data_IF_238143237331
#
_entry.id   IF_238143237331
#
_cell.length_a   1.000
_cell.length_b   1.000
_cell.length_c   1.000
_cell.angle_alpha   90.00
_cell.angle_beta   90.00
_cell.angle_gamma   90.00
#
_symmetry.space_group_name_H-M   'P 1'
#
loop_
_entity.id
_entity.type
_entity.pdbx_description
1 polymer ?
#
# COMPACT_ATOMS: atom_id res chain seq x y z
N UNK A 1 -5.95 -24.15 -11.56
CA UNK A 1 -5.34 -23.04 -10.41
C UNK A 1 -6.38 -21.54 -10.55
N UNK A 2 -7.15 -21.79 -9.58
CA UNK A 2 -7.99 -21.05 -9.22
C UNK A 2 -8.33 -19.62 -8.81
N UNK A 3 -8.57 -18.79 -9.39
CA UNK A 3 -7.68 -17.27 -9.36
C UNK A 3 -8.64 -16.83 -7.74
N UNK A 4 -9.68 -17.02 -7.53
CA UNK A 4 -10.84 -16.87 -6.41
C UNK A 4 -10.04 -17.92 -4.88
N UNK A 5 -9.40 -18.29 -5.03
CA UNK A 5 -8.81 -19.38 -3.93
C UNK A 5 -7.77 -18.72 -3.45
N UNK A 6 -7.08 -18.09 -4.45
CA UNK A 6 -5.51 -17.56 -4.33
C UNK A 6 -6.00 -15.77 -3.82
N UNK A 7 -7.43 -14.82 -3.78
CA UNK A 7 -7.52 -13.78 -3.71
C UNK A 7 -7.85 -14.02 -1.93
N UNK A 8 -8.74 -15.30 -1.78
CA UNK A 8 -9.22 -15.60 -0.36
C UNK A 8 -8.12 -15.71 0.52
N UNK A 9 -7.35 -16.27 -0.15
CA UNK A 9 -6.30 -16.62 0.78
C UNK A 9 -5.02 -15.70 1.40
N UNK A 10 -4.66 -14.78 0.16
CA UNK A 10 -4.52 -13.54 0.17
C UNK A 10 -4.75 -12.69 1.51
N UNK A 11 -6.13 -12.28 1.23
CA UNK A 11 -7.15 -11.60 2.03
C UNK A 11 -7.28 -11.98 3.82
N UNK A 12 -7.40 -13.22 3.64
CA UNK A 12 -7.55 -14.10 4.78
C UNK A 12 -5.94 -13.92 5.78
N UNK A 13 -5.14 -14.11 4.54
CA UNK A 13 -3.46 -14.00 5.39
C UNK A 13 -3.37 -12.33 5.74
N UNK A 14 -3.69 -11.76 5.13
CA UNK A 14 -3.54 -10.07 5.63
C UNK A 14 -4.90 -9.56 6.39
N UNK A 15 -5.77 -10.60 6.80
CA UNK A 15 -6.90 -10.50 7.93
C UNK A 15 -6.02 -10.88 9.27
N UNK A 16 -5.33 -12.04 9.03
CA UNK A 16 -5.10 -12.80 10.50
C UNK A 16 -3.76 -12.57 10.68
N UNK A 17 -2.29 -11.07 9.74
CA UNK A 17 -1.68 -10.23 9.96
C UNK A 17 -2.03 -9.25 11.04
N UNK A 18 -3.34 -8.65 10.41
CA UNK A 18 -3.98 -7.55 10.91
C UNK A 18 -4.75 -8.24 12.63
N UNK A 19 -5.41 -9.12 12.88
CA UNK A 19 -5.42 -9.90 13.88
C UNK A 19 -4.43 -9.98 15.28
N UNK A 20 -3.29 -10.57 14.28
CA UNK A 20 -1.98 -10.74 15.27
C UNK A 20 -1.67 -9.70 16.17
N UNK A 21 -1.38 -8.56 15.06
CA UNK A 21 -1.36 -6.96 15.57
C UNK A 21 -2.17 -6.66 16.42
N UNK A 22 -2.99 -6.63 16.23
CA UNK A 22 -4.46 -6.02 16.83
C UNK A 22 -3.78 -7.24 18.70
N UNK A 23 -4.17 -8.39 18.62
CA UNK A 23 -3.70 -9.10 19.58
C UNK A 23 -2.10 -8.78 20.54
N UNK A 24 -1.15 -8.63 19.91
CA UNK A 24 -0.08 -8.03 20.73
C UNK A 24 -0.25 -6.72 21.29
N UNK A 25 -1.29 -5.74 20.43
CA UNK A 25 -1.61 -4.60 21.06
C UNK A 25 -2.13 -4.88 22.23
N UNK A 26 -3.59 -5.39 22.54
CA UNK A 26 -4.11 -5.90 24.10
C UNK A 26 -3.12 -6.52 25.21
N UNK A 27 -2.07 -7.39 24.42
CA UNK A 27 -1.37 -8.13 25.48
C UNK A 27 -0.53 -6.81 26.41
N UNK A 28 0.32 -6.02 24.79
CA UNK A 28 1.17 -5.22 25.56
C UNK A 28 0.66 -3.99 26.44
N UNK A 29 -0.50 -3.73 26.00
CA UNK A 29 -1.79 -2.87 26.66
C UNK A 29 -2.13 -3.48 28.36
N UNK A 30 -2.52 -4.68 28.53
CA UNK A 30 -2.27 -5.63 29.79
C UNK A 30 -1.21 -5.72 30.44
N UNK A 31 -0.07 -5.66 29.57
CA UNK A 31 1.81 -5.47 30.77
C UNK A 31 1.77 -4.17 31.02
N UNK A 32 1.40 -3.52 30.23
CA UNK A 32 1.49 -1.79 30.82
C UNK A 32 0.56 -1.86 32.25
N UNK A 33 -0.71 -2.03 32.25
CA UNK A 33 -1.25 -1.88 33.43
C UNK A 33 -0.81 -2.95 34.55
N UNK A 34 -0.56 -4.12 33.93
CA UNK A 34 -0.59 -5.44 35.20
C UNK A 34 0.41 -5.15 36.03
N UNK A 35 1.78 -4.42 35.21
CA UNK A 35 3.30 -4.46 36.01
C UNK A 35 3.67 -3.35 36.34
N UNK A 36 3.83 -3.60 38.25
CA UNK A 36 3.73 -2.57 39.02
C UNK A 36 5.01 -1.20 38.82
N UNK A 37 6.44 -2.12 37.85
CA UNK A 37 7.22 -1.20 37.72
C UNK A 37 7.32 -0.28 36.40
N UNK A 38 7.18 1.32 37.11
CA UNK A 38 6.88 2.14 36.29
C UNK A 38 8.08 2.40 35.18
N UNK A 39 9.13 1.58 34.96
CA UNK A 39 9.99 1.97 33.81
C UNK A 39 9.38 0.89 32.79
N UNK A 40 8.92 -0.35 33.05
CA UNK A 40 8.22 -1.47 32.12
C UNK A 40 6.74 -0.26 32.03
N UNK A 41 6.50 -0.15 32.47
CA UNK A 41 4.79 0.75 32.12
C UNK A 41 5.13 1.65 31.16
N UNK A 42 6.36 2.72 31.42
CA UNK A 42 6.37 3.92 30.03
C UNK A 42 7.59 2.60 28.90
N UNK A 43 7.71 2.00 29.03
CA UNK A 43 8.33 1.18 28.06
C UNK A 43 7.27 0.25 26.83
N UNK A 44 6.40 -0.25 27.64
CA UNK A 44 5.08 -1.21 27.09
C UNK A 44 4.17 -0.34 26.90
N UNK A 45 4.00 1.19 27.43
CA UNK A 45 3.17 1.90 27.00
C UNK A 45 3.83 2.80 25.52
N UNK A 46 4.71 2.89 25.21
CA UNK A 46 5.30 3.59 24.08
C UNK A 46 5.03 2.45 23.12
N UNK A 47 5.61 1.32 23.12
CA UNK A 47 5.73 0.19 22.72
C UNK A 47 3.90 0.32 21.72
N UNK A 48 3.10 0.55 22.67
CA UNK A 48 1.42 0.25 22.62
C UNK A 48 1.09 1.72 21.65
N UNK A 49 1.57 2.68 22.07
CA UNK A 49 1.15 3.44 21.20
C UNK A 49 1.52 3.45 19.77
N UNK A 50 3.11 3.40 19.56
CA UNK A 50 3.52 3.36 18.12
C UNK A 50 2.60 1.77 17.51
N UNK A 51 2.16 1.16 17.73
CA UNK A 51 1.11 0.12 17.19
C UNK A 51 0.06 0.89 17.55
N UNK A 52 -0.74 1.61 17.81
CA UNK A 52 -1.84 2.46 18.30
C UNK A 52 -1.55 2.99 16.50
N UNK A 53 -0.91 3.52 16.27
CA UNK A 53 -0.54 4.93 15.26
C UNK A 53 -0.73 3.57 14.23
N UNK A 54 -0.16 2.42 14.42
CA UNK A 54 -0.02 2.09 12.68
C UNK A 54 -0.98 1.18 12.74
N UNK A 55 -2.00 0.99 13.56
CA UNK A 55 -3.17 0.57 13.28
C UNK A 55 -4.17 1.28 12.91
N UNK A 56 -4.20 2.41 13.54
CA UNK A 56 -4.78 3.95 13.07
C UNK A 56 -4.63 4.08 11.25
N UNK A 57 -3.09 4.09 11.33
CA UNK A 57 -2.75 4.22 9.38
C UNK A 57 -4.04 2.95 8.86
N UNK A 58 -3.65 2.30 9.36
CA UNK A 58 -4.31 0.95 8.13
C UNK A 58 -6.04 0.83 8.31
N UNK A 59 -6.60 1.04 9.59
CA UNK A 59 -8.26 1.65 9.14
C UNK A 59 -8.44 3.02 8.53
N UNK A 60 -6.96 4.02 8.53
CA UNK A 60 -7.28 5.30 8.05
C UNK A 60 -7.59 4.40 5.84
N UNK A 61 -6.69 3.73 5.97
CA UNK A 61 -6.05 3.36 4.40
C UNK A 61 -7.44 2.53 3.83
N UNK A 62 -7.76 1.89 4.54
CA UNK A 62 -9.63 0.77 4.86
C UNK A 62 -10.04 1.70 4.25
N UNK A 63 -10.77 3.06 4.84
CA UNK A 63 -11.79 3.78 4.81
C UNK A 63 -11.64 4.75 3.14
N UNK A 64 -10.33 4.86 3.09
CA UNK A 64 -9.87 5.98 1.63
C UNK A 64 -10.51 4.69 0.52
N UNK A 65 -11.12 5.51 -0.49
CA UNK A 65 -11.62 5.25 -1.92
C UNK A 65 -10.81 4.82 -2.64
N UNK A 66 -10.85 3.77 -3.24
CA UNK A 66 -9.33 2.84 -4.15
C UNK A 66 -10.28 3.32 -5.67
N UNK A 67 -9.51 3.44 -6.06
CA UNK A 67 -9.91 3.87 -7.70
C UNK A 67 -8.90 2.98 -8.35
N UNK A 68 -9.60 2.72 -10.03
CA UNK A 68 -8.68 2.08 -10.83
C UNK A 68 -8.86 3.17 -12.14
N UNK A 69 -7.67 3.26 -12.44
CA UNK A 69 -7.21 3.60 -13.78
C UNK A 69 -6.40 2.79 -14.71
N UNK A 70 -6.81 3.32 -16.05
CA UNK A 70 -6.48 2.64 -17.22
C UNK A 70 -5.20 3.68 -18.02
N UNK A 71 -3.80 3.34 -18.14
CA UNK A 71 -2.90 4.36 -18.51
C UNK A 71 -1.70 3.79 -19.24
N UNK A 72 -1.22 4.57 -19.81
CA UNK A 72 0.43 4.42 -20.41
C UNK A 72 1.46 4.94 -19.37
N UNK A 73 2.48 3.96 -18.85
CA UNK A 73 3.69 4.45 -17.82
C UNK A 73 4.34 5.23 -19.28
N UNK A 74 4.36 6.72 -18.19
CA UNK A 74 5.63 7.29 -19.27
C UNK A 74 6.71 7.97 -18.61
N UNK A 75 6.85 7.63 -17.09
CA UNK A 75 8.00 7.36 -16.50
C UNK A 75 7.82 6.85 -15.40
N UNK A 76 9.08 6.67 -14.78
CA UNK A 76 9.42 6.05 -13.43
C UNK A 76 9.96 6.83 -12.71
N UNK A 77 10.42 7.50 -11.94
CA UNK A 77 11.20 8.39 -11.19
C UNK A 77 11.67 7.90 -9.77
N UNK A 78 12.89 7.63 -9.83
CA UNK A 78 13.59 6.71 -8.26
C UNK A 78 13.08 8.65 -7.41
N UNK A 79 13.06 8.30 -6.24
CA UNK A 79 12.77 9.15 -4.68
C UNK A 79 14.35 9.86 -4.66
N UNK A 80 14.10 10.66 -4.31
CA UNK A 80 15.76 11.77 -4.46
C UNK A 80 16.01 11.76 -2.98
N UNK A 81 15.30 11.06 -2.15
CA UNK A 81 15.53 10.69 -0.74
C UNK A 81 15.54 9.89 0.19
N UNK A 82 15.61 8.98 1.38
CA UNK A 82 15.85 7.84 1.73
C UNK A 82 13.73 8.07 2.81
N UNK A 83 12.95 9.03 2.76
CA UNK A 83 12.20 9.14 2.94
C UNK A 83 10.78 9.78 1.81
N UNK A 84 11.49 9.82 1.06
CA UNK A 84 10.84 10.06 -0.59
C UNK A 84 9.83 8.84 -1.08
N UNK A 85 9.05 8.78 -2.02
CA UNK A 85 8.45 7.46 -2.77
C UNK A 85 8.76 7.42 -4.05
N UNK A 86 8.62 6.24 -4.93
CA UNK A 86 8.97 6.97 -5.83
C UNK A 86 7.92 7.20 -7.20
N UNK A 87 7.89 7.95 -8.15
CA UNK A 87 7.05 9.08 -8.36
C UNK A 87 6.46 7.66 -9.74
N UNK A 88 5.52 7.57 -10.52
CA UNK A 88 4.73 7.54 -11.31
C UNK A 88 3.92 8.22 -12.04
N UNK A 89 4.53 8.65 -13.57
CA UNK A 89 3.24 9.53 -14.55
C UNK A 89 2.82 8.73 -14.85
N UNK A 90 1.69 8.30 -15.44
CA UNK A 90 0.33 8.01 -16.19
C UNK A 90 -0.50 8.39 -16.83
N UNK A 91 -0.30 7.89 -18.70
CA UNK A 91 -0.78 9.14 -19.50
C UNK A 91 -2.39 8.23 -19.43
N UNK A 92 -3.41 9.08 -18.82
CA UNK A 92 -4.92 8.97 -19.32
C UNK A 92 -6.00 9.59 -20.26
N UNK A 93 -5.60 8.88 -21.00
CA UNK A 93 -5.91 9.86 -22.85
C UNK A 93 -5.31 10.81 -22.84
N UNK A 94 -5.77 12.22 -22.74
CA UNK A 94 -4.89 13.54 -22.87
C UNK A 94 -4.19 14.09 -21.79
N UNK A 95 -4.64 13.29 -20.64
CA UNK A 95 -3.73 13.59 -19.07
C UNK A 95 -3.56 12.96 -18.63
N UNK A 96 -1.97 13.80 -18.26
CA UNK A 96 -1.01 12.91 -17.23
C UNK A 96 -1.33 12.83 -15.39
N UNK A 97 -1.42 11.36 -14.98
CA UNK A 97 -1.80 11.64 -13.73
C UNK A 97 -0.28 10.97 -13.11
N UNK A 98 -0.22 11.82 -12.08
CA UNK A 98 1.25 11.46 -10.99
C UNK A 98 0.52 10.46 -10.25
N UNK A 99 1.65 8.94 -9.28
CA UNK A 99 0.92 8.19 -8.69
C UNK A 99 2.47 7.99 -8.16
N UNK A 100 2.25 7.72 -6.64
CA UNK A 100 3.06 7.44 -5.75
C UNK A 100 3.26 5.76 -5.46
N UNK A 101 4.61 5.89 -4.85
CA UNK A 101 4.54 4.01 -4.32
C UNK A 101 5.82 3.85 -3.25
N UNK A 102 5.69 4.03 -2.57
CA UNK A 102 6.77 3.44 -1.40
C UNK A 102 7.45 2.65 -1.64
N UNK A 103 7.15 1.73 -2.56
CA UNK A 103 8.15 0.42 -2.61
C UNK A 103 8.75 0.60 -4.22
N UNK A 104 9.78 0.17 -4.70
CA UNK A 104 10.05 -0.28 -6.07
C UNK A 104 9.11 -0.56 -6.98
N UNK A 105 9.04 -0.05 -8.08
CA UNK A 105 7.84 -0.30 -8.75
C UNK A 105 8.87 -0.57 -10.07
N UNK A 106 8.27 -2.15 -11.02
CA UNK A 106 9.01 -2.67 -12.15
C UNK A 106 7.83 -2.21 -13.18
N UNK A 107 7.26 -1.18 -13.49
CA UNK A 107 6.44 -0.43 -14.63
C UNK A 107 7.60 0.00 -15.87
N UNK A 108 7.25 -0.28 -16.93
CA UNK A 108 8.15 -0.21 -18.15
C UNK A 108 7.63 1.28 -18.46
N UNK A 109 8.40 1.87 -19.17
CA UNK A 109 8.06 3.09 -20.10
C UNK A 109 7.28 2.56 -21.32
N UNK A 110 6.25 3.24 -21.68
CA UNK A 110 5.37 2.46 -22.86
C UNK A 110 4.63 1.73 -22.94
N UNK A 111 4.60 0.76 -21.64
CA UNK A 111 3.66 -0.16 -21.32
C UNK A 111 1.99 0.32 -21.00
N UNK A 112 0.81 -0.04 -20.91
CA UNK A 112 -0.11 0.22 -20.78
C UNK A 112 -0.67 -0.81 -18.94
N UNK A 113 -0.87 0.00 -18.22
CA UNK A 113 -0.91 -0.63 -16.70
C UNK A 113 -2.16 -0.56 -16.12
N UNK A 114 -3.21 -1.33 -15.70
CA UNK A 114 -4.05 -1.24 -15.19
C UNK A 114 -3.58 -0.79 -13.56
N UNK A 115 -4.36 -0.09 -12.68
CA UNK A 115 -3.59 0.78 -11.87
C UNK A 115 -4.83 1.10 -10.71
N UNK A 116 -4.57 0.19 -9.57
CA UNK A 116 -5.29 0.76 -8.61
C UNK A 116 -4.56 1.61 -7.63
N UNK A 117 -5.14 3.00 -7.29
CA UNK A 117 -4.67 3.65 -6.31
C UNK A 117 -5.63 4.48 -5.09
N UNK A 118 -5.08 4.96 -4.21
CA UNK A 118 -5.73 5.47 -3.18
C UNK A 118 -6.09 7.31 -3.00
N UNK A 119 -6.94 8.13 -3.67
CA UNK A 119 -7.26 8.78 -4.54
C UNK A 119 -6.80 10.04 -3.52
N UNK A 120 -6.59 10.34 -1.94
CA UNK A 120 -6.30 11.46 -1.46
C UNK A 120 -4.42 11.28 -1.06
N UNK A 121 -3.50 10.12 -1.76
CA UNK A 121 -2.35 9.83 -1.40
C UNK A 121 -1.75 9.59 -2.75
N UNK A 122 -2.55 9.17 -3.57
CA UNK A 122 -2.12 9.41 -4.71
C UNK A 122 -1.27 7.85 -5.05
N UNK A 123 -1.12 6.84 -3.71
CA UNK A 123 -0.43 5.72 -3.54
C UNK A 123 -1.28 4.65 -4.33
N UNK A 124 -0.34 4.07 -5.43
CA UNK A 124 -0.25 2.64 -5.91
C UNK A 124 -0.43 1.64 -5.20
N UNK A 125 -1.75 0.88 -4.79
CA UNK A 125 -1.93 0.09 -4.20
C UNK A 125 -1.78 -1.42 -5.30
N UNK A 126 -2.29 -1.48 -6.39
CA UNK A 126 -1.65 -2.52 -6.90
C UNK A 126 -1.55 -2.45 -8.45
N UNK A 127 -0.69 -2.72 -9.27
CA UNK A 127 -0.26 -2.41 -11.00
C UNK A 127 -0.24 -3.60 -11.41
N UNK A 128 -1.14 -3.85 -13.08
CA UNK A 128 -1.43 -5.17 -13.59
C UNK A 128 -0.80 -4.42 -14.90
N UNK A 129 0.16 -5.20 -15.43
CA UNK A 129 0.54 -4.95 -17.02
C UNK A 129 -1.10 -5.58 -17.81
N UNK A 130 -1.68 -4.49 -18.43
CA UNK A 130 -2.49 -4.57 -19.39
C UNK A 130 -1.86 -5.31 -20.36
N UNK A 131 -1.82 -6.61 -21.01
CA UNK A 131 -1.25 -7.18 -22.22
C UNK A 131 -2.04 -6.70 -23.38
N UNK A 132 -1.87 -5.13 -23.97
CA UNK A 132 -2.22 -5.03 -25.32
C UNK A 132 -1.31 -4.60 -26.12
N UNK A 133 -0.34 -5.66 -26.64
CA UNK A 133 0.35 -4.87 -27.76
C UNK A 133 -0.41 -4.01 -28.83
N UNK A 134 -0.02 -2.71 -28.64
CA UNK A 134 -0.44 -2.01 -29.56
C UNK A 134 0.55 -2.19 -30.48
N UNK A 135 0.50 -2.59 -31.28
CA UNK A 135 1.42 -3.34 -32.61
C UNK A 135 0.52 -1.73 -33.50
N UNK A 136 1.50 -0.59 -33.42
CA UNK A 136 1.01 0.74 -33.85
C UNK A 136 1.08 -0.34 -35.69
N UNK A 137 -0.08 0.10 -36.26
CA UNK A 137 -0.12 -0.30 -38.07
C UNK A 137 0.87 0.74 -38.52
N UNK A 138 1.73 0.32 -38.74
CA UNK A 138 3.07 0.62 -39.93
C UNK A 138 1.96 1.53 -40.71
N UNK A 139 2.19 3.14 -41.13
CA UNK A 139 2.08 3.59 -42.47
C UNK A 139 2.91 3.46 -42.80
#
# INVERSE_FOLDING_TARGET
>A
MNWDVLKNKEQRNALLRVAAVTALFIVMVTLAIYIKGIGYKILFGVLAAIIAAFLAKIFISIKRKKFYIQGQCIAVNPPKGKFKKYEVYIKIGKTTKKLYSPSQINMKKGKLYGIYFEEKSNDIIKFEELGVNLQRPKK
#
